data_IF_346298050875
#
_entry.id   IF_346298050875
#
_cell.length_a   1.000
_cell.length_b   1.000
_cell.length_c   1.000
_cell.angle_alpha   90.00
_cell.angle_beta   90.00
_cell.angle_gamma   90.00
#
_symmetry.space_group_name_H-M   'P 1'
#
loop_
_entity.id
_entity.type
_entity.pdbx_description
1 polymer ?
#
# COMPACT_ATOMS: atom_id res chain seq x y z
N UNK A 1 -24.01 -29.92 21.11
CA UNK A 1 -24.53 -29.59 22.30
C UNK A 1 -23.57 -28.28 21.78
N UNK A 2 -23.70 -26.87 21.81
CA UNK A 2 -22.69 -25.94 21.72
C UNK A 2 -21.49 -25.35 22.37
N UNK A 3 -20.57 -25.11 22.46
CA UNK A 3 -19.49 -24.49 23.29
C UNK A 3 -19.93 -22.56 23.44
N UNK A 4 -19.89 -22.78 24.79
CA UNK A 4 -19.97 -21.46 25.28
C UNK A 4 -19.69 -20.22 24.55
N UNK A 5 -20.12 -19.78 24.12
CA UNK A 5 -19.59 -18.17 23.60
C UNK A 5 -19.78 -17.06 24.31
N UNK A 6 -18.88 -16.24 24.79
CA UNK A 6 -18.38 -15.14 25.34
C UNK A 6 -17.61 -14.27 25.07
N UNK A 7 -17.89 -13.02 24.50
CA UNK A 7 -17.20 -12.34 23.74
C UNK A 7 -16.26 -11.19 24.75
N UNK A 8 -16.84 -10.81 26.27
CA UNK A 8 -16.52 -10.21 26.85
C UNK A 8 -14.97 -10.94 28.31
N UNK A 9 -15.15 -12.26 27.63
CA UNK A 9 -14.11 -13.05 28.71
C UNK A 9 -12.76 -12.63 27.72
N UNK A 10 -12.03 -12.12 29.25
CA UNK A 10 -10.38 -11.49 29.06
C UNK A 10 -9.92 -12.62 29.09
N UNK A 11 -8.63 -12.23 27.48
CA UNK A 11 -8.05 -13.85 27.33
C UNK A 11 -6.43 -12.89 27.03
N UNK A 12 -5.37 -13.39 27.81
CA UNK A 12 -4.20 -12.62 27.24
C UNK A 12 -4.29 -12.48 25.75
N UNK A 13 -3.11 -11.42 25.45
CA UNK A 13 -3.08 -11.45 24.10
C UNK A 13 -2.09 -12.13 23.82
N UNK A 14 -2.17 -13.35 22.47
CA UNK A 14 -1.45 -14.26 22.01
C UNK A 14 -0.48 -13.70 20.86
N UNK A 15 0.72 -13.66 20.94
CA UNK A 15 1.73 -13.27 20.00
C UNK A 15 1.51 -13.45 18.75
N UNK A 16 0.81 -12.78 17.63
CA UNK A 16 0.55 -12.73 16.40
C UNK A 16 1.80 -14.60 15.35
N UNK A 17 2.33 -14.69 15.97
CA UNK A 17 3.66 -15.38 15.54
C UNK A 17 2.92 -17.44 15.75
N UNK A 18 2.30 -17.17 16.49
CA UNK A 18 1.80 -18.22 17.11
C UNK A 18 0.48 -18.64 16.50
N UNK A 19 -0.35 -17.73 16.23
CA UNK A 19 -1.85 -18.13 14.80
C UNK A 19 -1.49 -18.42 13.71
N UNK A 20 -0.45 -18.29 13.23
CA UNK A 20 -0.06 -18.44 11.61
C UNK A 20 0.63 -19.86 11.55
N UNK A 21 0.24 -20.65 10.76
CA UNK A 21 0.63 -22.32 10.14
C UNK A 21 1.98 -21.95 9.72
N UNK A 22 2.53 -23.31 10.34
CA UNK A 22 4.13 -23.00 9.72
C UNK A 22 4.51 -23.12 8.21
N UNK A 23 3.32 -23.63 7.34
CA UNK A 23 3.31 -23.73 5.82
C UNK A 23 2.27 -22.82 6.02
N UNK A 24 3.05 -21.29 6.02
CA UNK A 24 2.12 -20.33 5.36
C UNK A 24 2.72 -19.53 4.48
N UNK A 25 1.69 -18.88 2.86
CA UNK A 25 2.75 -17.90 2.43
C UNK A 25 3.73 -16.76 3.06
N UNK A 26 2.78 -16.07 4.04
CA UNK A 26 3.23 -15.00 5.03
C UNK A 26 4.75 -15.47 5.21
N UNK A 27 5.00 -16.47 6.00
CA UNK A 27 6.44 -17.37 6.02
C UNK A 27 7.55 -16.94 5.52
N UNK A 28 6.83 -17.47 4.12
CA UNK A 28 7.74 -17.47 2.62
C UNK A 28 8.06 -16.61 1.75
N UNK A 29 6.99 -15.34 2.23
CA UNK A 29 7.60 -14.20 2.33
C UNK A 29 8.29 -13.45 3.07
N UNK A 30 8.65 -13.95 3.80
CA UNK A 30 9.52 -13.68 5.04
C UNK A 30 10.99 -13.96 4.65
N UNK A 31 11.17 -15.57 4.88
CA UNK A 31 12.32 -15.95 4.15
C UNK A 31 13.15 -15.20 3.08
N UNK A 32 12.27 -15.19 2.32
CA UNK A 32 12.75 -14.67 0.81
C UNK A 32 13.25 -13.25 1.20
N UNK A 33 12.49 -12.72 1.78
CA UNK A 33 12.68 -10.67 1.88
C UNK A 33 14.37 -11.14 2.66
N UNK A 34 13.89 -11.57 3.99
CA UNK A 34 15.54 -11.80 4.55
C UNK A 34 16.68 -12.35 3.53
N UNK A 35 16.27 -13.06 2.62
CA UNK A 35 17.24 -13.90 1.73
C UNK A 35 18.59 -12.51 1.20
N UNK A 36 17.77 -11.22 1.33
CA UNK A 36 18.17 -10.18 0.51
C UNK A 36 19.75 -9.71 1.65
N UNK A 37 20.90 -9.16 1.02
CA UNK A 37 21.48 -8.98 2.10
C UNK A 37 21.26 -7.40 2.63
N UNK A 38 21.75 -7.24 3.65
CA UNK A 38 20.90 -5.35 4.09
C UNK A 38 22.17 -4.36 3.62
N UNK A 39 23.09 -4.74 2.59
CA UNK A 39 23.58 -3.29 1.67
C UNK A 39 22.77 -3.09 0.54
N UNK A 40 21.89 -3.56 0.23
CA UNK A 40 21.18 -3.60 -0.73
C UNK A 40 19.97 -2.21 -0.12
N UNK A 41 19.64 -2.40 0.35
CA UNK A 41 18.91 -1.63 1.80
C UNK A 41 19.92 -0.07 2.62
N UNK A 42 21.09 0.08 2.16
CA UNK A 42 21.99 1.01 2.70
C UNK A 42 21.37 2.67 1.72
N UNK A 43 20.86 2.21 0.33
CA UNK A 43 20.59 3.25 -0.41
C UNK A 43 19.22 3.94 0.00
N UNK A 44 18.42 3.70 0.90
CA UNK A 44 17.38 3.82 1.38
C UNK A 44 17.78 4.46 3.11
N UNK A 45 18.87 4.64 3.48
CA UNK A 45 19.19 5.04 4.68
C UNK A 45 19.21 6.20 4.28
N UNK A 46 18.65 7.29 5.69
CA UNK A 46 18.63 8.85 5.67
C UNK A 46 19.35 9.27 6.62
N UNK A 47 20.46 9.59 6.70
CA UNK A 47 20.71 10.52 8.36
C UNK A 47 20.25 11.29 8.84
N UNK A 48 19.21 12.44 7.89
CA UNK A 48 18.57 13.70 8.35
C UNK A 48 17.00 13.44 8.36
N UNK A 49 16.40 14.15 9.08
CA UNK A 49 14.97 13.96 9.15
C UNK A 49 14.30 13.18 9.81
N UNK A 50 13.05 12.59 9.78
CA UNK A 50 12.22 11.82 10.38
C UNK A 50 12.49 10.39 10.29
N UNK A 51 11.93 9.38 11.54
CA UNK A 51 12.61 7.60 11.00
C UNK A 51 11.93 7.50 9.30
N UNK A 52 12.02 6.82 8.77
CA UNK A 52 11.80 5.55 7.26
C UNK A 52 11.15 4.31 7.98
N UNK A 53 9.85 3.91 7.83
CA UNK A 53 10.01 2.61 7.42
C UNK A 53 10.88 1.71 7.32
N UNK A 54 11.26 0.41 7.85
CA UNK A 54 12.33 -0.57 7.30
C UNK A 54 12.05 -0.79 6.10
N UNK A 55 13.14 -0.65 4.88
CA UNK A 55 12.89 -0.99 3.58
C UNK A 55 12.44 -2.66 3.09
N UNK A 56 12.92 -3.64 3.98
CA UNK A 56 12.60 -5.03 4.32
C UNK A 56 11.06 -5.14 5.00
N UNK A 57 10.12 -4.68 5.93
CA UNK A 57 8.89 -4.71 5.86
C UNK A 57 8.26 -4.42 5.28
N UNK A 58 8.41 -3.00 4.03
CA UNK A 58 7.63 -2.28 3.20
C UNK A 58 7.77 -3.51 2.21
N UNK A 59 8.70 -4.09 1.63
CA UNK A 59 8.77 -5.24 0.67
C UNK A 59 7.75 -6.11 0.94
N UNK A 60 8.25 -6.66 2.73
CA UNK A 60 7.14 -7.76 3.04
C UNK A 60 5.90 -7.73 2.57
N UNK A 61 4.94 -6.56 3.32
CA UNK A 61 3.87 -6.35 2.75
C UNK A 61 3.63 -6.03 1.47
N UNK A 62 4.16 -5.38 0.78
CA UNK A 62 3.73 -5.16 -0.58
C UNK A 62 4.51 -6.73 -1.55
N UNK A 63 4.66 -7.21 -1.32
CA UNK A 63 5.04 -9.01 -1.75
C UNK A 63 3.79 -9.79 -1.40
N UNK A 64 3.36 -9.40 0.19
CA UNK A 64 2.38 -10.04 0.37
C UNK A 64 1.05 -9.76 0.29
N UNK A 65 1.14 -8.43 -0.13
CA UNK A 65 -0.39 -7.83 -0.59
C UNK A 65 -0.90 -8.43 -1.78
N UNK A 66 0.20 -8.86 -2.64
CA UNK A 66 0.08 -8.98 -4.03
C UNK A 66 -0.07 -10.58 -3.93
N UNK A 67 0.30 -11.34 -3.19
CA UNK A 67 0.29 -12.89 -3.30
C UNK A 67 -1.60 -12.92 -2.99
N UNK A 68 -2.48 -12.09 -2.44
CA UNK A 68 -4.05 -11.66 -1.91
C UNK A 68 -4.31 -11.39 -3.25
N UNK A 69 -4.09 -11.04 -4.25
CA UNK A 69 -4.80 -10.24 -5.37
C UNK A 69 -5.00 -8.60 -4.89
N UNK A 70 -4.04 -8.01 -3.82
CA UNK A 70 -4.69 -6.44 -3.08
C UNK A 70 -3.61 -5.67 -3.69
N UNK A 71 -3.70 -4.67 -4.57
CA UNK A 71 -2.72 -3.80 -5.59
C UNK A 71 -3.38 -2.24 -5.03
N UNK A 72 -4.09 -1.85 -4.56
CA UNK A 72 -4.51 -0.67 -4.57
C UNK A 72 -3.76 -0.50 -3.04
N UNK A 73 -3.12 0.49 -2.61
CA UNK A 73 -2.82 1.24 -1.50
C UNK A 73 -3.28 1.61 -0.27
N UNK A 74 -4.69 1.97 -1.00
CA UNK A 74 -5.77 2.00 0.66
C UNK A 74 -5.89 0.24 1.14
N UNK A 75 -6.02 -0.21 0.52
CA UNK A 75 -6.58 -2.12 0.21
C UNK A 75 -5.62 -2.52 1.03
N UNK A 76 -4.67 -2.10 1.09
CA UNK A 76 -3.38 -2.85 1.59
C UNK A 76 -2.93 -2.40 2.88
N UNK A 77 -3.46 -0.81 3.79
CA UNK A 77 -3.62 0.05 4.30
C UNK A 77 -4.59 -0.66 5.58
N UNK A 78 -5.64 -1.35 4.56
CA UNK A 78 -6.60 -1.65 5.68
C UNK A 78 -6.39 -3.03 6.03
N UNK A 79 -5.78 -3.84 4.97
CA UNK A 79 -5.37 -5.15 5.15
C UNK A 79 -4.36 -5.34 6.79
N UNK A 80 -3.54 -4.15 6.63
CA UNK A 80 -2.40 -3.92 8.06
C UNK A 80 -3.38 -3.95 8.99
N UNK A 81 -4.56 -3.48 9.13
CA UNK A 81 -5.50 -3.49 10.34
C UNK A 81 -6.06 -4.74 10.65
N UNK A 82 -6.80 -5.00 9.23
CA UNK A 82 -7.20 -6.41 9.17
C UNK A 82 -7.10 -8.02 9.65
N UNK A 83 -5.92 -8.28 8.71
CA UNK A 83 -5.30 -9.34 8.49
C UNK A 83 -4.12 -9.60 9.42
N UNK A 84 -4.38 -10.72 10.29
CA UNK A 84 -2.99 -11.36 10.94
C UNK A 84 -1.96 -11.71 10.89
N UNK A 85 -1.73 -11.99 9.81
CA UNK A 85 -0.66 -12.13 8.76
C UNK A 85 0.03 -11.09 8.67
N UNK A 86 -0.68 -9.79 7.97
CA UNK A 86 -0.06 -8.37 7.54
C UNK A 86 0.35 -7.54 8.45
N UNK A 87 -0.05 -7.97 9.82
CA UNK A 87 -0.12 -7.47 11.25
C UNK A 87 1.63 -7.99 11.55
N UNK A 88 1.72 -9.02 11.85
CA UNK A 88 2.78 -9.96 12.01
C UNK A 88 3.80 -9.41 10.51
N UNK A 89 3.94 -9.61 10.17
CA UNK A 89 4.78 -9.01 8.59
C UNK A 89 5.72 -7.52 8.99
N UNK A 90 4.44 -6.83 9.51
CA UNK A 90 4.66 -5.54 9.80
C UNK A 90 5.00 -5.01 11.09
N UNK A 91 4.80 -5.92 12.21
CA UNK A 91 5.44 -6.06 13.82
C UNK A 91 4.30 -4.80 14.15
N UNK A 92 3.05 -4.86 13.88
CA UNK A 92 2.02 -3.89 14.03
C UNK A 92 2.22 -2.89 13.82
N UNK A 93 3.34 -2.55 12.81
CA UNK A 93 3.21 -0.94 12.29
C UNK A 93 2.12 -1.04 11.35
N UNK A 94 1.28 0.49 11.02
CA UNK A 94 0.44 0.38 9.74
C UNK A 94 0.55 1.76 9.06
N UNK A 95 1.88 1.50 8.25
CA UNK A 95 2.22 2.18 7.13
C UNK A 95 0.89 2.89 6.17
N UNK A 96 0.92 4.46 6.18
CA UNK A 96 -0.47 4.67 5.26
C UNK A 96 0.09 4.98 3.69
N UNK A 97 -1.28 4.52 3.12
CA UNK A 97 -1.41 4.11 1.38
C UNK A 97 -0.22 5.22 0.93
N UNK A 98 -0.08 5.86 1.36
CA UNK A 98 0.98 7.19 0.51
C UNK A 98 2.65 6.60 0.96
N UNK A 99 2.74 6.14 2.24
CA UNK A 99 4.21 5.57 2.00
C UNK A 99 4.43 4.35 1.27
N UNK A 100 3.47 3.76 1.19
CA UNK A 100 3.64 2.43 0.51
C UNK A 100 3.42 2.82 -0.95
N UNK A 101 2.94 3.86 -1.60
CA UNK A 101 2.82 4.02 -2.95
C UNK A 101 3.70 5.01 -3.07
N UNK A 102 5.00 5.69 -2.23
CA UNK A 102 6.12 6.04 -2.38
C UNK A 102 7.18 5.34 -2.86
N UNK A 103 7.12 3.66 -1.85
CA UNK A 103 8.08 2.99 -2.05
C UNK A 103 7.86 2.11 -3.50
N UNK A 104 6.41 1.83 -3.74
CA UNK A 104 6.02 1.28 -5.11
C UNK A 104 6.66 1.86 -6.53
N UNK A 105 6.57 3.19 -6.26
CA UNK A 105 6.94 3.82 -7.01
C UNK A 105 8.25 4.09 -7.77
N UNK A 106 9.33 4.13 -6.40
CA UNK A 106 11.18 4.06 -6.09
C UNK A 106 11.50 3.18 -6.76
N UNK A 107 12.03 3.57 -8.37
CA UNK A 107 13.28 2.90 -8.97
C UNK A 107 14.03 1.64 -8.51
N UNK A 108 14.53 1.97 -7.91
CA UNK A 108 15.44 0.52 -6.74
C UNK A 108 14.51 -0.36 -5.71
N UNK A 109 13.44 -0.17 -5.42
CA UNK A 109 12.50 -1.35 -5.02
C UNK A 109 12.05 -1.52 -5.71
N UNK A 110 11.30 -0.89 -6.81
CA UNK A 110 10.30 -1.61 -8.44
C UNK A 110 11.24 -2.77 -8.84
N UNK A 111 12.65 -2.59 -8.87
CA UNK A 111 13.41 -4.00 -9.48
C UNK A 111 13.45 -5.12 -8.81
N UNK A 112 13.75 -4.25 -7.25
CA UNK A 112 14.03 -5.61 -6.04
C UNK A 112 12.23 -5.92 -6.19
N UNK A 113 11.29 -5.28 -6.46
CA UNK A 113 9.83 -6.54 -5.88
C UNK A 113 9.83 -7.43 -7.61
N UNK A 114 10.03 -6.75 -8.89
CA UNK A 114 10.39 -7.74 -9.33
C UNK A 114 11.45 -8.98 -9.47
N UNK A 115 12.48 -8.77 -9.26
CA UNK A 115 13.20 -9.66 -8.70
C UNK A 115 13.02 -10.74 -7.72
N UNK A 116 12.25 -10.58 -6.79
CA UNK A 116 11.58 -10.78 -5.37
C UNK A 116 10.09 -11.67 -6.22
N UNK A 117 9.79 -10.99 -6.82
CA UNK A 117 8.31 -12.07 -7.31
C UNK A 117 8.67 -13.19 -7.85
N UNK A 118 9.44 -13.13 -9.18
CA UNK A 118 10.05 -14.57 -9.93
C UNK A 118 10.91 -15.11 -8.65
N UNK A 119 11.55 -14.51 -7.87
CA UNK A 119 11.98 -15.53 -6.84
C UNK A 119 11.04 -16.58 -6.18
N UNK A 120 10.12 -15.65 -5.85
CA UNK A 120 8.80 -15.80 -4.98
C UNK A 120 7.72 -17.26 -5.70
N UNK A 121 7.87 -17.02 -6.77
CA UNK A 121 6.70 -17.86 -7.83
C UNK A 121 7.64 -18.81 -7.78
N UNK A 122 9.17 -19.29 -8.26
CA UNK A 122 9.95 -20.19 -8.49
C UNK A 122 9.25 -21.09 -7.48
N UNK A 123 9.65 -20.37 -6.21
CA UNK A 123 10.01 -21.22 -4.70
C UNK A 123 8.68 -21.47 -4.40
N UNK A 124 7.52 -20.95 -4.82
CA UNK A 124 6.19 -21.74 -4.62
C UNK A 124 5.50 -22.52 -5.71
N UNK A 125 6.62 -22.89 -6.64
CA UNK A 125 5.99 -23.51 -7.67
C UNK A 125 7.05 -25.36 -6.49
N UNK A 126 8.04 -24.89 -6.27
CA UNK A 126 9.05 -25.53 -6.19
C UNK A 126 8.55 -26.63 -4.70
N UNK A 127 7.30 -25.60 -4.00
CA UNK A 127 6.84 -26.43 -3.04
C UNK A 127 5.77 -26.92 -2.75
N UNK A 128 5.08 -26.99 -4.25
CA UNK A 128 3.69 -26.94 -4.46
C UNK A 128 2.56 -26.72 -3.81
N UNK A 129 2.91 -24.98 -3.12
CA UNK A 129 2.29 -24.34 -2.38
C UNK A 129 1.13 -24.13 -3.53
N UNK A 130 0.69 -24.14 -4.57
CA UNK A 130 -0.12 -23.41 -5.29
C UNK A 130 -0.95 -24.73 -5.66
N UNK A 131 -2.22 -24.66 -5.19
CA UNK A 131 -3.27 -25.89 -4.79
C UNK A 131 -4.03 -26.29 -5.97
N UNK A 132 -3.32 -25.58 -7.44
CA UNK A 132 -4.03 -25.26 -8.77
C UNK A 132 -2.79 -26.00 -9.56
N UNK A 133 -1.66 -26.40 -9.30
CA UNK A 133 -0.73 -26.75 -10.55
C UNK A 133 -0.87 -28.05 -10.62
N UNK A 134 -1.37 -28.30 -11.98
CA UNK A 134 -1.88 -29.38 -12.45
C UNK A 134 -0.36 -29.85 -13.29
N UNK A 135 0.58 -30.61 -12.35
CA UNK A 135 1.69 -31.08 -12.23
C UNK A 135 1.58 -32.39 -13.06
N UNK A 136 2.11 -32.78 -14.65
CA UNK A 136 2.05 -33.34 -15.44
C UNK A 136 2.90 -35.24 -14.65
N UNK A 137 1.74 -36.03 -15.18
CA UNK A 137 2.64 -36.83 -14.51
C UNK A 137 4.04 -37.56 -15.08
N UNK A 138 5.29 -37.59 -14.23
CA UNK A 138 6.47 -38.24 -15.00
C UNK A 138 6.12 -39.27 -16.23
N UNK A 139 5.95 -39.14 -17.15
CA UNK A 139 6.35 -40.65 -17.61
C UNK A 139 7.71 -41.02 -18.76
N UNK A 140 8.54 -40.30 -18.09
CA UNK A 140 9.95 -40.18 -19.00
C UNK A 140 10.28 -41.78 -18.48
N UNK A 141 10.73 -42.53 -19.60
CA UNK A 141 11.35 -43.99 -19.73
C UNK A 141 12.18 -43.79 -18.41
N UNK A 142 13.51 -42.90 -18.39
CA UNK A 142 14.52 -42.40 -17.78
C UNK A 142 14.61 -41.80 -16.49
N UNK A 143 14.86 -42.15 -15.67
CA UNK A 143 15.01 -41.69 -13.94
C UNK A 143 15.80 -39.94 -14.46
N UNK A 144 17.15 -40.23 -15.14
CA UNK A 144 17.98 -38.65 -15.02
C UNK A 144 17.00 -37.97 -16.18
N UNK A 145 17.73 -36.72 -15.72
CA UNK A 145 17.29 -35.77 -16.66
C UNK A 145 18.39 -34.68 -16.79
N UNK A 146 18.27 -34.47 -18.39
CA UNK A 146 20.19 -33.65 -18.51
C UNK A 146 20.11 -32.24 -18.32
N UNK A 147 20.82 -32.07 -17.34
CA UNK A 147 21.59 -30.51 -16.91
C UNK A 147 20.51 -29.66 -17.93
N UNK A 148 21.05 -29.53 -19.34
CA UNK A 148 20.59 -28.61 -19.81
C UNK A 148 19.41 -28.17 -19.92
N UNK A 149 18.74 -29.59 -19.96
CA UNK A 149 17.43 -29.16 -20.15
C UNK A 149 16.74 -28.68 -19.13
N UNK A 150 17.26 -28.96 -17.93
CA UNK A 150 16.66 -28.15 -16.57
C UNK A 150 16.73 -26.56 -16.36
N UNK A 151 18.17 -26.27 -16.99
CA UNK A 151 18.45 -25.19 -17.11
C UNK A 151 17.80 -24.17 -18.04
N UNK A 152 17.67 -25.09 -19.20
CA UNK A 152 16.74 -24.24 -20.51
C UNK A 152 15.07 -23.77 -19.75
N UNK A 153 14.78 -25.01 -18.93
CA UNK A 153 13.37 -24.92 -18.20
C UNK A 153 13.09 -24.03 -17.04
N UNK A 154 14.22 -23.90 -16.54
CA UNK A 154 14.58 -22.75 -15.41
C UNK A 154 14.74 -21.54 -15.85
N UNK A 155 15.29 -21.26 -16.68
CA UNK A 155 15.64 -19.96 -17.71
C UNK A 155 13.98 -19.31 -18.16
N UNK A 156 13.63 -20.09 -18.89
CA UNK A 156 12.16 -20.49 -19.87
C UNK A 156 10.86 -19.83 -18.24
N UNK A 157 11.03 -20.34 -17.44
CA UNK A 157 9.91 -20.51 -15.58
C UNK A 157 10.26 -18.76 -15.52
N UNK A 158 11.62 -18.40 -15.77
CA UNK A 158 12.02 -17.10 -15.32
C UNK A 158 11.44 -15.89 -16.04
N UNK A 159 11.71 -15.94 -17.40
CA UNK A 159 10.91 -15.71 -18.51
C UNK A 159 9.60 -15.40 -18.53
N UNK A 160 8.71 -16.35 -18.34
CA UNK A 160 7.19 -16.62 -18.01
C UNK A 160 7.04 -15.62 -16.48
N UNK A 161 7.62 -15.55 -15.56
CA UNK A 161 7.81 -15.10 -14.54
C UNK A 161 7.47 -13.63 -14.56
N UNK A 162 8.74 -13.25 -15.11
CA UNK A 162 8.73 -11.85 -15.70
C UNK A 162 7.76 -11.12 -16.42
N UNK A 163 7.64 -11.82 -17.38
CA UNK A 163 5.95 -11.56 -18.40
C UNK A 163 4.98 -11.32 -17.76
N UNK A 164 4.64 -12.56 -16.48
CA UNK A 164 3.72 -12.54 -15.60
C UNK A 164 3.98 -11.17 -15.02
N UNK A 165 4.59 -10.56 -14.73
CA UNK A 165 5.04 -9.24 -13.61
C UNK A 165 4.70 -8.27 -14.05
N UNK A 166 4.96 -8.06 -15.27
CA UNK A 166 4.84 -7.05 -15.85
C UNK A 166 3.53 -6.74 -16.81
N UNK A 167 2.47 -8.04 -17.00
CA UNK A 167 1.49 -7.68 -17.26
C UNK A 167 0.36 -7.23 -15.82
N UNK A 168 0.72 -8.10 -15.06
CA UNK A 168 -0.05 -7.42 -13.72
C UNK A 168 0.66 -6.07 -12.85
N UNK A 169 1.78 -5.70 -13.89
CA UNK A 169 1.71 -4.27 -13.38
C UNK A 169 1.26 -3.10 -14.07
N UNK A 170 1.28 -3.68 -15.51
CA UNK A 170 0.24 -2.59 -16.70
C UNK A 170 -0.85 -2.60 -15.97
N UNK A 171 -1.86 -3.91 -15.92
CA UNK A 171 -3.10 -4.04 -15.98
C UNK A 171 -3.72 -3.77 -15.02
N UNK A 172 -3.14 -3.71 -13.58
CA UNK A 172 -4.06 -3.52 -12.17
C UNK A 172 -2.89 -3.09 -11.44
N UNK A 173 -1.33 -2.72 -11.18
CA UNK A 173 -0.77 -1.93 -10.77
C UNK A 173 -0.97 -0.53 -10.63
N UNK A 174 -0.69 -0.07 -11.67
CA UNK A 174 -0.26 1.14 -12.78
C UNK A 174 -1.32 2.01 -12.22
N UNK A 175 -2.95 1.41 -12.72
CA UNK A 175 -4.21 1.97 -12.95
C UNK A 175 -4.35 1.97 -11.46
N UNK A 176 -4.44 1.02 -10.35
CA UNK A 176 -4.81 1.14 -8.74
C UNK A 176 -3.94 2.62 -8.24
N UNK A 177 -2.71 2.86 -8.60
CA UNK A 177 -2.08 3.90 -7.93
C UNK A 177 -2.30 5.14 -8.48
N UNK A 178 -2.64 5.09 -10.20
CA UNK A 178 -3.24 5.77 -9.85
C UNK A 178 -4.34 6.85 -9.53
N UNK A 179 -5.72 5.74 -9.36
CA UNK A 179 -6.88 5.94 -8.39
C UNK A 179 -6.84 6.48 -7.42
N UNK A 180 -5.71 5.60 -6.53
CA UNK A 180 -5.71 5.82 -5.23
C UNK A 180 -5.24 7.77 -5.52
N UNK A 181 -4.58 8.16 -6.54
CA UNK A 181 -3.71 9.91 -6.50
C UNK A 181 -4.74 10.48 -6.82
N UNK A 182 -5.91 10.37 -7.80
CA UNK A 182 -6.68 11.17 -7.95
C UNK A 182 -8.22 10.89 -7.16
N UNK A 183 -8.29 10.13 -6.23
CA UNK A 183 -8.82 10.41 -5.20
C UNK A 183 -8.52 11.31 -3.80
N UNK A 184 -8.16 12.49 -4.27
CA UNK A 184 -8.14 13.35 -3.38
C UNK A 184 -9.52 14.19 -3.87
N UNK A 185 -10.29 15.16 -3.84
CA UNK A 185 -11.67 15.71 -4.02
C UNK A 185 -11.14 16.81 -4.80
N UNK A 186 -11.84 16.57 -6.04
CA UNK A 186 -11.21 18.00 -7.31
C UNK A 186 -11.68 19.01 -6.46
N UNK A 187 -10.79 20.53 -7.19
CA UNK A 187 -11.41 21.65 -6.50
C UNK A 187 -13.29 21.91 -6.84
N UNK A 188 -13.68 21.69 -7.71
CA UNK A 188 -14.72 22.04 -8.39
C UNK A 188 -15.96 21.34 -7.12
N UNK A 189 -14.89 19.84 -6.96
CA UNK A 189 -16.39 18.78 -5.18
C UNK A 189 -16.05 19.92 -4.48
N UNK A 190 -14.49 20.46 -3.62
CA UNK A 190 -14.20 21.06 -2.70
C UNK A 190 -15.16 22.03 -2.48
N UNK A 191 -15.40 22.62 -3.82
CA UNK A 191 -15.84 24.01 -4.02
C UNK A 191 -17.54 24.53 -3.77
N UNK A 192 -17.87 22.94 -4.57
CA UNK A 192 -19.57 22.30 -4.41
C UNK A 192 -19.58 22.21 -2.77
N UNK A 193 -18.88 21.47 -1.56
CA UNK A 193 -18.98 21.17 -0.30
C UNK A 193 -18.75 22.32 0.39
N UNK A 194 -17.75 23.42 -0.28
CA UNK A 194 -17.85 24.66 0.32
C UNK A 194 -19.69 25.27 0.64
N UNK A 195 -19.92 25.22 -1.07
CA UNK A 195 -20.99 25.78 -1.30
C UNK A 195 -22.21 25.30 -0.38
N UNK A 196 -22.37 24.08 -0.28
CA UNK A 196 -23.43 23.44 0.34
C UNK A 196 -23.89 24.11 2.06
N UNK A 197 -22.35 23.80 2.38
CA UNK A 197 -21.80 24.09 4.11
C UNK A 197 -22.20 25.74 4.37
N UNK A 198 -22.19 26.46 3.42
CA UNK A 198 -22.40 27.89 3.49
C UNK A 198 -23.67 28.33 3.40
N UNK A 199 -24.46 27.67 2.68
CA UNK A 199 -26.46 27.67 2.44
C UNK A 199 -26.74 26.95 3.99
N UNK A 200 -25.70 26.08 4.93
CA UNK A 200 -26.37 25.32 5.91
C UNK A 200 -25.82 26.01 7.40
N UNK A 201 -24.76 27.36 6.95
CA UNK A 201 -24.24 28.03 7.82
C UNK A 201 -25.61 28.81 7.59
N UNK A 202 -25.67 29.96 7.15
CA UNK A 202 -26.70 30.51 6.50
C UNK A 202 -27.84 30.42 6.98
N UNK A 203 -28.99 28.97 6.83
CA UNK A 203 -30.22 28.46 7.24
C UNK A 203 -29.65 28.72 9.02
N UNK A 204 -28.70 27.89 9.47
CA UNK A 204 -28.59 28.40 11.08
C UNK A 204 -28.00 29.29 11.46
N UNK A 205 -27.82 30.46 10.76
CA UNK A 205 -27.66 31.89 11.47
C UNK A 205 -29.24 32.47 11.65
N UNK A 206 -30.04 32.63 10.26
CA UNK A 206 -31.50 32.49 9.98
C UNK A 206 -32.41 31.99 11.39
N UNK A 207 -32.12 30.79 11.83
CA UNK A 207 -32.39 30.39 12.95
C UNK A 207 -32.27 30.40 14.48
N UNK A 208 -30.88 30.75 14.57
CA UNK A 208 -30.23 31.93 15.82
C UNK A 208 -31.12 33.11 15.52
N UNK A 209 -31.25 33.60 14.67
CA UNK A 209 -31.94 35.16 14.64
C UNK A 209 -33.47 35.07 15.26
N UNK A 210 -33.88 34.46 14.90
CA UNK A 210 -35.75 34.19 14.98
C UNK A 210 -36.19 33.37 15.89
N UNK A 211 -35.13 32.67 17.20
CA UNK A 211 -35.29 31.96 17.77
C UNK A 211 -35.52 32.45 19.41
N UNK A 212 -36.40 32.84 20.09
CA UNK A 212 -36.70 33.76 21.47
C UNK A 212 -35.46 32.68 22.91
N UNK A 213 -35.84 31.47 22.16
CA UNK A 213 -34.69 30.76 23.62
C UNK A 213 -33.20 31.00 23.77
N UNK A 214 -33.16 31.20 24.51
CA UNK A 214 -31.96 31.33 25.05
C UNK A 214 -30.70 30.07 24.82
N UNK A 215 -31.67 29.34 25.34
CA UNK A 215 -31.00 27.33 25.85
C UNK A 215 -30.90 26.81 23.76
N UNK A 216 -32.26 26.60 23.52
CA UNK A 216 -31.66 26.60 22.23
C UNK A 216 -30.95 26.76 20.95
N UNK A 217 -30.86 28.49 21.05
CA UNK A 217 -29.41 29.45 20.56
C UNK A 217 -28.28 29.22 20.79
N UNK A 218 -28.05 28.77 21.51
CA UNK A 218 -26.88 27.98 22.18
C UNK A 218 -26.30 26.67 21.61
N UNK A 219 -27.40 25.63 21.84
CA UNK A 219 -27.04 24.80 21.28
C UNK A 219 -26.86 25.12 19.16
N UNK A 220 -27.70 25.93 19.18
CA UNK A 220 -27.68 25.91 17.28
C UNK A 220 -26.30 26.76 17.16
N UNK A 221 -25.85 27.79 17.94
CA UNK A 221 -24.64 28.23 17.57
C UNK A 221 -23.27 27.81 17.94
N UNK A 222 -23.65 26.23 18.88
CA UNK A 222 -22.21 25.25 19.01
C UNK A 222 -22.36 24.39 17.55
N UNK A 223 -23.33 23.90 17.14
CA UNK A 223 -23.26 23.48 15.89
C UNK A 223 -22.96 24.32 14.43
N UNK A 224 -23.15 25.59 14.51
CA UNK A 224 -22.69 26.72 14.10
C UNK A 224 -21.36 27.02 13.78
N UNK A 225 -20.36 26.82 15.19
CA UNK A 225 -19.16 26.83 15.24
C UNK A 225 -18.87 25.32 14.73
N UNK A 226 -19.14 24.65 15.15
CA UNK A 226 -18.66 23.10 14.71
C UNK A 226 -18.88 22.95 13.12
N UNK A 227 -19.11 23.67 12.54
CA UNK A 227 -19.82 23.51 10.65
C UNK A 227 -18.67 24.92 10.09
N UNK A 228 -18.53 25.94 10.70
CA UNK A 228 -17.75 26.42 10.05
C UNK A 228 -15.76 26.09 10.63
N UNK A 229 -15.45 25.79 11.45
CA UNK A 229 -14.27 25.05 11.95
C UNK A 229 -14.32 23.62 10.93
N UNK A 230 -14.86 23.09 10.51
CA UNK A 230 -15.16 21.94 9.72
C UNK A 230 -14.61 22.44 8.22
N UNK A 231 -15.52 24.03 8.08
CA UNK A 231 -15.25 24.39 6.73
C UNK A 231 -13.71 25.14 6.28
N UNK A 232 -13.77 25.39 7.17
CA UNK A 232 -11.81 26.36 7.59
C UNK A 232 -11.04 24.68 7.16
N UNK A 233 -11.17 23.84 8.01
CA UNK A 233 -10.32 22.43 7.69
C UNK A 233 -10.40 22.00 6.49
N UNK A 234 -11.27 22.16 5.82
CA UNK A 234 -11.90 21.62 4.35
C UNK A 234 -11.17 22.53 2.81
N UNK A 235 -11.39 23.77 3.32
CA UNK A 235 -10.30 24.93 2.41
C UNK A 235 -8.98 24.80 2.99
N UNK A 236 -8.62 24.61 4.24
CA UNK A 236 -6.94 25.05 4.15
C UNK A 236 -6.53 23.87 3.56
N UNK A 237 -6.77 22.25 3.99
CA UNK A 237 -6.06 21.05 3.86
C UNK A 237 -5.71 20.72 2.39
N UNK A 238 -6.85 20.96 1.59
CA UNK A 238 -6.88 20.96 0.10
C UNK A 238 -5.74 21.70 -0.83
N UNK A 239 -6.00 23.15 -0.48
CA UNK A 239 -4.61 24.22 -0.56
C UNK A 239 -3.50 23.96 -0.32
N UNK A 240 -3.25 23.57 0.19
CA UNK A 240 -1.51 23.59 1.18
C UNK A 240 -1.52 22.12 0.46
N UNK A 241 -2.20 20.77 0.24
CA UNK A 241 -1.95 19.48 -0.48
C UNK A 241 -1.48 20.07 -1.63
N UNK A 242 -2.02 20.86 -2.72
CA UNK A 242 -2.33 21.40 -4.04
C UNK A 242 -0.76 21.96 -3.95
N UNK A 243 -0.39 22.81 -3.43
CA UNK A 243 0.71 23.38 -2.78
C UNK A 243 1.46 22.90 -2.74
N UNK A 244 1.82 21.67 -2.61
CA UNK A 244 2.75 20.50 -1.89
C UNK A 244 3.10 19.74 -3.26
N UNK A 245 1.98 19.26 -4.11
CA UNK A 245 1.77 18.80 -5.16
C UNK A 245 2.77 19.69 -6.38
N UNK A 246 2.29 20.17 -6.22
CA UNK A 246 3.19 21.59 -7.40
C UNK A 246 4.44 21.91 -6.75
N UNK A 247 5.11 22.15 -5.64
CA UNK A 247 6.39 22.35 -5.60
C UNK A 247 7.16 21.00 -5.93
N UNK A 248 6.34 19.81 -5.66
CA UNK A 248 7.08 18.66 -5.88
C UNK A 248 7.32 18.34 -7.44
N UNK A 249 6.26 18.95 -8.15
CA UNK A 249 6.66 18.44 -9.68
C UNK A 249 7.55 19.77 -10.05
N UNK A 250 7.59 21.14 -9.66
CA UNK A 250 8.69 21.96 -10.00
C UNK A 250 9.83 21.52 -9.47
N UNK A 251 10.45 20.85 -8.85
CA UNK A 251 11.45 20.32 -8.38
C UNK A 251 11.73 18.83 -8.97
N UNK A 252 11.17 18.12 -9.56
CA UNK A 252 10.97 16.51 -10.60
C UNK A 252 11.28 17.55 -11.96
N UNK A 253 10.69 18.42 -12.72
CA UNK A 253 10.84 19.32 -13.47
C UNK A 253 12.55 19.83 -13.63
N UNK A 254 12.96 20.56 -12.55
CA UNK A 254 14.05 21.27 -12.40
C UNK A 254 15.14 20.46 -12.20
N UNK A 255 15.02 18.93 -12.01
CA UNK A 255 16.39 18.03 -11.75
C UNK A 255 16.05 17.36 -13.66
N UNK A 256 14.95 17.60 -14.12
CA UNK A 256 15.02 16.94 -14.99
C UNK A 256 15.70 17.79 -16.12
N UNK A 257 15.44 19.01 -15.96
CA UNK A 257 15.98 20.06 -16.86
C UNK A 257 17.65 20.40 -16.60
N UNK A 258 17.94 20.31 -15.38
CA UNK A 258 19.17 20.42 -15.09
C UNK A 258 19.87 18.74 -15.60
N UNK A 259 19.46 17.93 -15.67
CA UNK A 259 19.83 16.46 -16.28
C UNK A 259 20.35 16.47 -17.30
N UNK A 260 19.40 17.22 -18.11
CA UNK A 260 18.82 17.28 -19.82
C UNK A 260 19.93 18.57 -20.12
N UNK A 261 20.61 19.14 -19.52
CA UNK A 261 21.55 20.30 -20.01
C UNK A 261 22.82 19.55 -19.74
N UNK A 262 22.92 18.74 -18.50
CA UNK A 262 24.03 18.24 -18.36
C UNK A 262 24.56 17.31 -18.89
N UNK A 263 23.31 16.70 -20.03
CA UNK A 263 23.71 15.39 -20.73
C UNK A 263 24.16 16.38 -22.13
N UNK A 264 24.26 17.70 -22.44
CA UNK A 264 24.17 18.34 -23.85
C UNK A 264 25.50 19.10 -23.80
N UNK A 265 26.13 19.29 -22.49
CA UNK A 265 27.72 19.48 -22.42
C UNK A 265 28.68 18.47 -22.02
N UNK A 266 28.41 16.62 -22.29
CA UNK A 266 29.19 16.19 -22.25
C UNK A 266 29.14 15.30 -24.14
#
# INVERSE_FOLDING_TARGET
MYKNYNLIQLTLPIETSVRIPQIDISRYVNEIVETIPDSEFDKFRHHRGATSYHPKMMLKITLYAYTQSVFSGRRIEKLLHDSIRMMWLAQNQTPSYKTINRIRVNPNTDALIESLFIQFHSQCLKQNLIDGTKVEANANRYTFVWKKSIQNHESKLNENSKALYRDLVEEKIIPEIKEDGDSDLTIEEIDLIGSHLDKEIEGLNHSIENEDSTQIRKQTRKKELRLRSSKINLMIIPKEKINMKNKNRFLKIEIAFLKLIMMQLL
#
